data_IF_811183875386
#
_entry.id   IF_811183875386
#
_cell.length_a   1.000
_cell.length_b   1.000
_cell.length_c   1.000
_cell.angle_alpha   90.00
_cell.angle_beta   90.00
_cell.angle_gamma   90.00
#
_symmetry.space_group_name_H-M   'P 1'
#
loop_
_entity.id
_entity.type
_entity.pdbx_description
1 polymer ?
#
# COMPACT_ATOMS: atom_id res chain seq x y z
N UNK A 1 8.11 -54.67 2.42
CA UNK A 1 8.12 -54.14 1.40
C UNK A 1 9.63 -53.51 1.31
N UNK A 2 10.52 -54.00 0.04
CA UNK A 2 11.54 -53.09 -0.51
C UNK A 2 11.76 -51.66 -0.42
N UNK A 3 12.44 -51.07 0.08
CA UNK A 3 13.05 -49.57 0.08
C UNK A 3 12.69 -49.12 -1.29
N UNK A 4 12.93 -49.57 -2.60
CA UNK A 4 12.63 -49.37 -3.33
C UNK A 4 11.40 -49.63 -4.30
N UNK A 5 10.19 -50.20 -3.59
CA UNK A 5 8.83 -50.02 -3.38
C UNK A 5 8.57 -49.12 -3.17
N UNK A 6 8.93 -48.55 -1.99
CA UNK A 6 8.44 -47.07 -0.81
C UNK A 6 8.65 -46.04 -2.35
N UNK A 7 9.58 -46.02 -2.52
CA UNK A 7 10.17 -45.14 -3.37
C UNK A 7 9.10 -44.73 -4.21
N UNK A 8 9.35 -45.76 -5.16
CA UNK A 8 8.42 -45.96 -6.70
C UNK A 8 6.95 -45.31 -5.62
N UNK A 9 6.45 -45.93 -4.93
CA UNK A 9 4.59 -45.20 -4.14
C UNK A 9 4.86 -44.29 -3.84
N UNK A 10 5.51 -43.26 -3.72
CA UNK A 10 6.16 -42.11 -2.90
C UNK A 10 5.88 -41.05 -4.21
N UNK A 11 7.30 -41.60 -5.21
CA UNK A 11 7.36 -40.75 -6.65
C UNK A 11 6.46 -40.75 -7.43
N UNK A 12 5.60 -42.03 -7.71
CA UNK A 12 4.14 -42.44 -8.46
C UNK A 12 2.91 -41.22 -7.79
N UNK A 13 3.23 -41.06 -6.62
CA UNK A 13 2.52 -39.37 -6.04
C UNK A 13 2.67 -38.61 -6.16
N UNK A 14 3.93 -37.83 -6.58
CA UNK A 14 4.50 -36.80 -6.80
C UNK A 14 4.18 -36.16 -8.17
N UNK A 15 4.28 -37.25 -8.64
CA UNK A 15 3.88 -37.23 -10.34
C UNK A 15 2.60 -37.22 -10.43
N UNK A 16 2.15 -37.73 -9.79
CA UNK A 16 0.28 -37.06 -10.26
C UNK A 16 0.07 -36.40 -9.73
N UNK A 17 0.51 -35.80 -8.57
CA UNK A 17 0.48 -34.55 -8.22
C UNK A 17 0.79 -33.37 -8.72
N UNK A 18 2.04 -33.30 -9.19
CA UNK A 18 2.38 -32.19 -10.33
C UNK A 18 1.25 -32.45 -11.32
N UNK A 19 1.05 -33.24 -12.13
CA UNK A 19 0.36 -33.41 -13.30
C UNK A 19 -1.01 -33.01 -13.29
N UNK A 20 -1.66 -33.23 -12.00
CA UNK A 20 -2.83 -31.88 -11.83
C UNK A 20 -3.21 -31.03 -11.57
N UNK A 21 -1.75 -30.38 -10.64
CA UNK A 21 -1.32 -28.94 -10.49
C UNK A 21 -1.63 -28.51 -11.91
N UNK A 22 -0.73 -29.04 -12.58
CA UNK A 22 -0.28 -28.36 -14.45
C UNK A 22 -1.67 -28.73 -14.95
N UNK A 23 -2.66 -29.56 -15.04
CA UNK A 23 -3.63 -29.60 -15.36
C UNK A 23 -5.02 -28.56 -14.66
N UNK A 24 -4.55 -28.19 -13.39
CA UNK A 24 -5.72 -27.19 -12.92
C UNK A 24 -5.35 -26.04 -13.47
N UNK A 25 -4.08 -25.33 -13.62
CA UNK A 25 -3.15 -23.99 -13.33
C UNK A 25 -3.02 -23.49 -14.66
N UNK A 26 -2.96 -24.44 -15.96
CA UNK A 26 -2.18 -24.37 -17.14
C UNK A 26 -3.24 -23.36 -17.82
N UNK A 27 -4.68 -23.66 -17.65
CA UNK A 27 -5.37 -23.10 -18.51
C UNK A 27 -5.54 -21.49 -18.06
N UNK A 28 -5.07 -21.06 -17.24
CA UNK A 28 -4.78 -19.62 -16.40
C UNK A 28 -4.18 -18.85 -17.56
N UNK A 29 -4.92 -17.35 -17.59
CA UNK A 29 -4.16 -16.82 -19.12
C UNK A 29 -3.10 -15.32 -18.27
N UNK A 30 -3.28 -15.54 -16.53
CA UNK A 30 -2.23 -14.63 -15.92
C UNK A 30 -1.93 -15.40 -14.83
N UNK A 31 0.05 -15.31 -14.98
CA UNK A 31 0.50 -15.98 -13.91
C UNK A 31 0.23 -15.65 -12.37
N UNK A 32 0.21 -16.19 -11.92
CA UNK A 32 -0.46 -16.91 -10.05
C UNK A 32 0.75 -15.56 -9.44
N UNK A 33 0.34 -14.44 -9.29
CA UNK A 33 1.06 -13.90 -8.26
C UNK A 33 0.36 -13.48 -6.78
N UNK A 34 0.92 -13.66 -5.82
CA UNK A 34 0.57 -13.85 -4.61
C UNK A 34 1.46 -12.62 -3.74
N UNK A 35 0.63 -11.79 -2.92
CA UNK A 35 1.59 -10.55 -2.02
C UNK A 35 1.16 -11.17 -0.98
N UNK A 36 2.38 -12.09 -0.26
CA UNK A 36 2.41 -12.61 0.87
C UNK A 36 2.60 -11.54 2.00
N UNK A 37 3.46 -10.91 1.66
CA UNK A 37 3.83 -9.78 2.77
C UNK A 37 3.07 -8.64 3.22
N UNK A 38 2.64 -8.43 4.55
CA UNK A 38 1.75 -7.53 4.65
C UNK A 38 1.72 -6.33 4.24
N UNK A 39 2.59 -5.61 3.66
CA UNK A 39 2.86 -4.20 3.51
C UNK A 39 2.18 -4.06 2.25
N UNK A 40 3.03 -5.03 0.93
CA UNK A 40 2.50 -4.97 -0.30
C UNK A 40 0.76 -5.45 -0.37
N UNK A 41 0.16 -6.32 0.69
CA UNK A 41 -0.80 -6.60 0.87
C UNK A 41 -2.19 -5.63 1.04
N UNK A 42 -1.65 -4.85 1.86
CA UNK A 42 -1.86 -3.17 1.82
C UNK A 42 -2.26 -2.27 1.00
N UNK A 43 -1.10 -1.98 0.90
CA UNK A 43 -0.84 -1.44 -0.68
C UNK A 43 -1.46 -1.83 -2.03
N UNK A 44 -1.02 -3.26 -2.60
CA UNK A 44 -2.09 -4.29 -3.39
C UNK A 44 -3.46 -3.68 -2.99
N UNK A 45 -3.86 -3.88 -1.96
CA UNK A 45 -5.69 -3.14 -1.52
C UNK A 45 -5.93 -2.08 -1.72
N UNK A 46 -5.15 -0.81 -1.15
CA UNK A 46 -5.37 0.06 -1.23
C UNK A 46 -5.40 1.15 -3.30
N UNK A 47 -4.21 0.05 -3.65
CA UNK A 47 -4.33 0.58 -5.19
C UNK A 47 -5.70 0.05 -6.00
N UNK A 48 -6.59 -1.17 -5.75
CA UNK A 48 -7.01 -2.12 -6.36
C UNK A 48 -8.65 -1.43 -5.75
N UNK A 49 -8.63 -0.78 -4.30
CA UNK A 49 -10.09 0.13 -3.70
C UNK A 49 -10.00 1.39 -4.56
N UNK A 50 -11.20 1.86 -4.73
CA UNK A 50 -11.87 3.35 -5.43
C UNK A 50 -11.84 3.79 -4.02
N UNK A 51 -10.69 4.92 -3.86
CA UNK A 51 -10.30 6.11 -2.95
C UNK A 51 -11.10 7.13 -3.49
N UNK A 52 -12.42 7.60 -2.14
CA UNK A 52 -12.71 8.77 -2.33
C UNK A 52 -11.75 9.53 -1.13
N UNK A 53 -11.71 11.01 -1.89
CA UNK A 53 -11.33 11.96 -0.89
C UNK A 53 -12.08 13.05 -0.31
N UNK A 54 -11.39 13.08 0.90
CA UNK A 54 -12.34 14.15 1.71
C UNK A 54 -11.83 15.51 1.16
N UNK A 55 -13.13 16.38 1.33
CA UNK A 55 -12.48 17.83 1.09
C UNK A 55 -11.40 18.33 1.94
N UNK A 56 -11.27 18.17 3.07
CA UNK A 56 -9.83 18.18 3.76
C UNK A 56 -8.64 17.46 2.92
N UNK A 57 -8.63 16.53 2.36
CA UNK A 57 -7.75 15.64 1.62
C UNK A 57 -7.33 16.21 0.66
N UNK A 58 -8.31 16.81 -0.17
CA UNK A 58 -8.43 17.55 -2.22
C UNK A 58 -7.67 18.87 -1.46
N UNK A 59 -8.25 19.90 -0.31
CA UNK A 59 -7.30 21.13 -0.11
C UNK A 59 -5.88 20.93 0.01
N UNK A 60 -4.96 19.65 0.81
CA UNK A 60 -4.02 19.36 1.38
C UNK A 60 -3.41 18.99 0.08
N UNK A 61 -4.09 18.29 -0.97
CA UNK A 61 -3.45 17.82 -2.06
C UNK A 61 -2.89 18.95 -2.75
N UNK A 62 -3.90 19.94 -3.42
CA UNK A 62 -3.68 21.00 -4.19
C UNK A 62 -2.29 22.22 -3.24
N UNK A 63 -2.69 22.11 -1.98
CA UNK A 63 -1.71 23.26 -1.04
C UNK A 63 -0.31 22.56 -1.42
N UNK A 64 -0.13 21.32 -2.08
CA UNK A 64 1.31 20.80 -1.60
C UNK A 64 1.65 20.38 -2.73
N UNK A 65 0.65 21.00 -4.60
CA UNK A 65 0.92 20.34 -5.81
C UNK A 65 1.32 19.37 -5.66
N UNK A 66 0.40 18.01 -4.96
CA UNK A 66 0.60 16.76 -5.49
C UNK A 66 -0.91 16.29 -6.15
N UNK A 67 -0.78 15.89 -7.32
CA UNK A 67 -1.37 15.22 -8.25
C UNK A 67 -1.86 14.04 -8.00
N UNK A 68 -3.56 13.85 -7.75
CA UNK A 68 -3.98 13.18 -7.61
C UNK A 68 -4.67 11.85 -8.16
N UNK A 69 -4.34 11.87 -9.31
CA UNK A 69 -4.21 10.97 -10.65
C UNK A 69 -3.07 10.00 -10.28
N UNK A 70 -1.79 10.20 -9.19
CA UNK A 70 -0.80 10.49 -9.15
C UNK A 70 -1.04 9.45 -8.10
N UNK A 71 -2.25 8.62 -6.90
CA UNK A 71 -2.38 8.67 -5.45
C UNK A 71 -1.66 7.33 -5.84
N UNK A 72 -1.67 6.39 -6.65
CA UNK A 72 -1.19 4.96 -6.56
C UNK A 72 0.09 4.76 -6.91
N UNK A 73 0.76 5.95 -7.64
CA UNK A 73 1.95 6.06 -7.34
C UNK A 73 2.59 6.31 -5.68
N UNK A 74 2.35 7.35 -5.38
CA UNK A 74 2.42 7.24 -3.96
C UNK A 74 2.31 6.12 -3.07
N UNK A 75 1.02 5.81 -3.20
CA UNK A 75 0.60 4.39 -2.47
C UNK A 75 1.82 3.54 -2.64
N UNK A 76 2.30 3.62 -3.70
CA UNK A 76 3.25 2.31 -4.19
C UNK A 76 4.44 2.68 -3.46
N UNK A 77 5.06 4.18 -3.50
CA UNK A 77 6.20 4.53 -2.81
C UNK A 77 6.36 4.78 -1.21
N UNK A 78 5.07 4.32 -0.32
CA UNK A 78 4.66 4.51 0.90
C UNK A 78 5.77 3.46 1.41
N UNK A 79 6.05 3.47 2.56
CA UNK A 79 5.79 2.63 4.08
C UNK A 79 4.66 2.71 4.75
N UNK A 80 4.39 1.55 4.89
CA UNK A 80 3.20 1.59 6.20
C UNK A 80 3.80 1.27 7.77
N UNK A 81 3.04 2.25 7.91
CA UNK A 81 3.67 2.37 9.65
C UNK A 81 2.22 0.92 10.37
N UNK A 82 2.74 0.06 10.64
CA UNK A 82 1.82 -0.82 11.34
C UNK A 82 1.88 -0.85 12.86
N UNK A 83 2.25 0.22 13.67
CA UNK A 83 2.32 -0.01 14.72
C UNK A 83 1.48 1.44 15.08
N UNK A 84 0.93 2.62 14.14
CA UNK A 84 0.32 3.48 13.94
C UNK A 84 -1.42 2.85 13.79
N UNK A 85 -1.12 2.08 12.56
CA UNK A 85 -1.91 1.88 12.07
C UNK A 85 -2.96 0.97 13.15
N UNK A 86 -4.40 1.38 12.64
CA UNK A 86 -5.78 0.60 13.54
C UNK A 86 -6.58 -0.49 12.57
N UNK A 87 -5.72 -1.86 12.23
CA UNK A 87 -6.13 -2.64 11.53
C UNK A 87 -6.74 -3.64 11.84
N UNK A 88 -6.32 -4.31 12.76
CA UNK A 88 -7.08 -5.50 13.63
C UNK A 88 -7.98 -5.23 14.72
N UNK A 89 -9.09 -5.60 14.91
CA UNK A 89 -10.27 -5.57 16.02
C UNK A 89 -10.70 -4.03 15.88
N UNK A 90 -10.89 -3.69 14.68
CA UNK A 90 -11.30 -2.22 14.96
C UNK A 90 -12.24 -2.22 13.45
N UNK A 91 -13.28 -2.06 13.59
CA UNK A 91 -14.81 -2.12 12.56
C UNK A 91 -14.26 -0.85 11.19
N UNK A 92 -13.79 -0.04 11.64
CA UNK A 92 -13.17 1.22 11.06
C UNK A 92 -11.63 0.93 11.15
N UNK A 93 -11.28 0.83 10.09
CA UNK A 93 -9.37 0.65 10.02
C UNK A 93 -9.27 1.91 9.56
N UNK A 94 -7.83 1.61 10.02
CA UNK A 94 -6.68 3.32 9.62
C UNK A 94 -5.41 2.79 9.16
N UNK A 95 -5.25 3.27 7.96
CA UNK A 95 -3.89 3.41 7.63
C UNK A 95 -3.05 3.89 7.34
N UNK A 96 -1.49 3.88 8.00
CA UNK A 96 -0.87 5.38 7.99
C UNK A 96 0.09 4.53 7.12
N UNK A 97 0.63 5.52 5.67
CA UNK A 97 1.39 5.38 5.12
C UNK A 97 2.33 6.80 5.09
N UNK A 98 3.43 6.51 4.60
CA UNK A 98 4.36 7.71 4.84
C UNK A 98 5.48 7.73 3.24
N UNK A 99 5.80 8.55 3.02
CA UNK A 99 6.30 8.38 1.67
C UNK A 99 7.33 9.66 1.55
N UNK A 100 8.83 9.76 0.61
CA UNK A 100 9.51 10.83 0.58
C UNK A 100 8.85 11.07 -0.71
N UNK A 101 8.69 12.75 -0.65
CA UNK A 101 8.37 13.33 -1.31
C UNK A 101 9.95 14.09 -1.62
N UNK A 102 10.40 14.02 -2.95
CA UNK A 102 11.73 14.98 -3.78
C UNK A 102 11.28 15.61 -4.32
N UNK A 103 11.60 16.81 -3.78
CA UNK A 103 11.31 18.46 -4.63
C UNK A 103 12.32 19.31 -4.28
N UNK A 104 12.84 19.44 -5.27
CA UNK A 104 14.35 19.97 -5.95
C UNK A 104 15.12 20.73 -5.00
N UNK A 105 14.86 21.23 -3.64
CA UNK A 105 15.99 21.43 -2.46
C UNK A 105 15.58 20.63 -1.14
N UNK A 106 14.46 19.78 -1.16
CA UNK A 106 13.57 19.54 0.08
C UNK A 106 13.31 18.00 0.57
N UNK A 107 13.73 17.38 1.29
CA UNK A 107 13.42 15.98 1.46
C UNK A 107 11.71 15.94 2.30
N UNK A 108 11.16 16.07 2.11
CA UNK A 108 10.10 16.32 2.39
C UNK A 108 9.42 14.95 3.16
N UNK A 109 8.99 14.70 4.47
CA UNK A 109 8.40 13.20 4.66
C UNK A 109 6.77 13.57 4.65
N UNK A 110 6.17 12.59 3.98
CA UNK A 110 4.36 13.28 3.52
C UNK A 110 3.98 12.21 4.28
N UNK A 111 2.39 11.84 5.31
CA UNK A 111 1.88 10.87 5.84
C UNK A 111 0.26 11.11 5.33
N UNK A 112 -0.17 9.90 4.29
CA UNK A 112 -1.44 9.54 4.34
C UNK A 112 -2.06 8.89 5.18
N UNK A 113 -3.04 9.14 5.34
CA UNK A 113 -3.95 8.96 6.32
C UNK A 113 -5.34 7.92 5.73
N UNK A 114 -5.76 7.22 5.31
CA UNK A 114 -6.60 5.95 5.05
C UNK A 114 -7.75 5.53 6.09
N UNK A 115 -9.03 5.28 5.47
CA UNK A 115 -9.91 5.21 6.59
C UNK A 115 -10.93 4.22 5.78
N UNK A 116 -10.87 3.19 5.92
CA UNK A 116 -11.59 1.93 5.57
C UNK A 116 -12.88 1.41 6.31
N UNK A 117 -14.16 1.92 5.58
CA UNK A 117 -15.38 1.23 6.33
C UNK A 117 -15.73 0.26 5.41
N UNK A 118 -16.83 -0.54 5.79
CA UNK A 118 -17.52 -1.73 5.03
C UNK A 118 -17.76 -1.48 3.49
N UNK A 119 -17.65 -0.41 3.18
CA UNK A 119 -18.38 0.06 2.27
C UNK A 119 -17.37 0.45 0.84
N UNK A 120 -16.48 1.47 1.35
CA UNK A 120 -14.94 2.29 1.01
C UNK A 120 -14.69 2.59 1.81
N UNK A 121 -13.14 2.65 0.86
CA UNK A 121 -11.97 3.70 1.41
C UNK A 121 -11.93 4.87 1.29
N UNK A 122 -11.31 5.50 1.78
CA UNK A 122 -11.76 7.24 2.00
C UNK A 122 -9.56 7.60 2.31
N UNK A 123 -9.53 8.81 1.68
CA UNK A 123 -8.53 9.57 2.16
C UNK A 123 -8.90 10.69 3.14
N UNK A 124 -8.83 10.43 4.05
CA UNK A 124 -9.12 11.35 5.41
C UNK A 124 -8.20 12.30 5.48
N UNK A 125 -6.71 12.35 5.29
CA UNK A 125 -6.04 13.76 5.57
C UNK A 125 -4.33 13.16 4.89
N UNK A 126 -3.84 14.32 4.94
CA UNK A 126 -2.47 14.53 4.78
C UNK A 126 -1.82 14.87 5.83
N UNK A 127 -0.62 14.82 6.38
CA UNK A 127 0.65 15.37 6.93
C UNK A 127 1.91 15.34 7.02
N UNK A 128 2.40 16.94 6.47
CA UNK A 128 3.69 17.30 5.81
C UNK A 128 4.90 17.23 7.39
N UNK A 129 5.92 16.48 7.05
CA UNK A 129 6.95 16.56 8.05
C UNK A 129 8.17 17.29 7.65
N UNK A 130 8.55 18.39 7.49
CA UNK A 130 9.65 18.60 7.10
C UNK A 130 10.80 17.86 7.97
N UNK A 131 11.65 17.09 7.01
CA UNK A 131 12.91 16.27 7.46
C UNK A 131 14.24 17.81 7.82
N UNK A 132 14.26 17.94 9.18
CA UNK A 132 15.70 18.75 9.99
C UNK A 132 16.76 18.38 9.17
N UNK A 133 16.62 19.49 7.70
CA UNK A 133 18.09 19.56 7.22
C UNK A 133 18.10 20.93 6.42
N UNK A 134 18.88 21.86 7.34
CA UNK A 134 18.84 23.30 6.65
C UNK A 134 18.38 23.97 6.79
N UNK A 135 18.20 25.11 7.62
CA UNK A 135 17.12 26.28 8.12
C UNK A 135 18.04 27.10 6.96
N UNK A 136 16.61 27.50 5.74
CA UNK A 136 17.17 28.91 5.31
C UNK A 136 15.78 29.27 5.48
N UNK A 137 15.47 30.62 6.25
CA UNK A 137 14.11 31.22 5.98
C UNK A 137 13.87 31.80 5.01
N UNK A 138 13.25 31.24 3.78
CA UNK A 138 12.82 31.98 2.64
C UNK A 138 11.39 32.15 2.91
N UNK A 139 10.80 33.17 3.32
CA UNK A 139 9.10 33.65 3.65
C UNK A 139 8.55 33.34 2.23
N UNK A 140 8.32 31.82 2.35
CA UNK A 140 6.41 32.10 1.62
C UNK A 140 5.87 31.12 2.57
N UNK A 141 4.53 31.54 3.26
CA UNK A 141 3.93 30.95 4.46
C UNK A 141 2.86 30.72 3.33
N UNK A 142 2.94 29.24 3.01
CA UNK A 142 1.97 28.41 2.51
C UNK A 142 0.91 28.06 3.45
N UNK A 143 -0.01 28.78 3.47
CA UNK A 143 -1.30 28.98 4.65
C UNK A 143 -1.51 27.48 4.66
N UNK A 144 -0.75 27.06 5.43
CA UNK A 144 -1.62 25.37 5.78
C UNK A 144 -2.80 25.43 6.52
N UNK A 145 -2.86 26.26 7.66
CA UNK A 145 -4.22 26.63 8.58
C UNK A 145 -5.49 26.51 7.79
N UNK A 146 -5.35 26.73 6.23
CA UNK A 146 -6.65 26.69 5.66
C UNK A 146 -7.64 25.33 5.59
N UNK A 147 -7.03 24.16 5.07
CA UNK A 147 -7.70 23.02 5.07
C UNK A 147 -7.89 22.25 6.49
N UNK A 148 -7.48 22.99 7.95
CA UNK A 148 -7.53 22.07 9.10
C UNK A 148 -9.31 22.09 10.09
#
# INVERSE_FOLDING_TARGET
MNFINRLYFFSFGIVLGVVIIMFSLGNRKEMLSFNYFPDKRVKSFLTQSEVFFTDKSICKFNSIGLDTTLLNKYIMQSIIDFKSSQIRGFDNKKYYLSFHHKNDSINTLIYLIFEKNEAFVKLVNLKLVKSKGQFVPTTSMLNFNQCD
#
